data_IF_708730328259
#
_entry.id   IF_708730328259
#
_cell.length_a   1.000
_cell.length_b   1.000
_cell.length_c   1.000
_cell.angle_alpha   90.00
_cell.angle_beta   90.00
_cell.angle_gamma   90.00
#
_symmetry.space_group_name_H-M   'P 1'
#
loop_
_entity.id
_entity.type
_entity.pdbx_description
1 polymer ?
#
# COMPACT_ATOMS: atom_id res chain seq x y z
N UNK A 1 23.61 20.46 6.69
CA UNK A 1 23.78 19.82 5.81
C UNK A 1 22.52 19.68 5.52
N UNK A 2 22.14 20.17 4.22
CA UNK A 2 20.27 20.12 3.34
C UNK A 2 19.65 18.99 3.45
N UNK A 3 18.72 18.61 3.46
CA UNK A 3 17.66 17.62 3.01
C UNK A 3 16.95 18.68 3.29
N UNK A 4 15.85 19.27 2.44
CA UNK A 4 15.90 18.98 1.29
C UNK A 4 14.70 17.71 0.65
N UNK A 5 14.09 17.57 1.42
CA UNK A 5 12.47 16.45 0.67
C UNK A 5 11.39 17.15 1.06
N UNK A 6 10.84 17.56 0.03
CA UNK A 6 9.02 17.78 0.47
C UNK A 6 8.77 16.36 0.90
N UNK A 7 8.13 15.64 1.86
CA UNK A 7 7.63 14.42 2.85
C UNK A 7 6.66 14.56 1.99
N UNK A 8 6.67 14.25 0.30
CA UNK A 8 5.90 13.37 -0.17
C UNK A 8 5.96 11.66 0.34
N UNK A 9 5.08 11.66 1.19
CA UNK A 9 5.73 10.47 1.69
C UNK A 9 4.83 9.34 1.30
N UNK A 10 5.27 8.25 1.11
CA UNK A 10 4.97 7.24 0.23
C UNK A 10 3.43 6.55 0.23
N UNK A 11 2.31 6.41 -0.28
CA UNK A 11 0.88 5.49 0.54
C UNK A 11 1.93 4.23 1.05
N UNK A 12 1.61 4.19 2.56
CA UNK A 12 1.84 3.08 3.02
C UNK A 12 0.43 2.28 3.74
N UNK A 13 0.19 0.74 2.86
CA UNK A 13 -0.41 0.13 3.17
C UNK A 13 0.13 -1.11 4.11
N UNK A 14 -0.83 -1.33 5.34
CA UNK A 14 -0.52 -2.45 6.06
C UNK A 14 -1.17 -3.63 5.75
N UNK A 15 -1.38 -4.68 6.14
CA UNK A 15 -1.69 -5.96 5.94
C UNK A 15 -1.57 -6.86 6.83
N UNK A 16 -2.62 -6.95 7.76
CA UNK A 16 -2.12 -7.37 8.94
C UNK A 16 -2.08 -9.04 8.75
N UNK A 17 -1.85 -10.03 9.81
CA UNK A 17 -1.93 -11.47 9.31
C UNK A 17 -3.28 -11.62 9.88
N UNK A 18 -4.06 -11.28 10.32
CA UNK A 18 -5.61 -11.47 9.94
C UNK A 18 -6.31 -11.28 8.68
N UNK A 19 -5.55 -11.19 7.79
CA UNK A 19 -6.01 -10.86 6.28
C UNK A 19 -6.59 -8.95 6.00
N UNK A 20 -6.52 -8.19 7.33
CA UNK A 20 -7.35 -6.54 7.45
C UNK A 20 -6.06 -6.06 6.76
N UNK A 21 -6.64 -5.23 6.16
CA UNK A 21 -5.94 -4.29 5.30
C UNK A 21 -6.15 -2.54 6.20
N UNK A 22 -4.74 -2.04 6.26
CA UNK A 22 -4.72 -0.70 7.21
C UNK A 22 -4.33 0.27 6.03
N UNK A 23 -4.77 1.61 6.02
CA UNK A 23 -4.24 2.48 5.70
C UNK A 23 -3.68 3.70 6.43
N UNK A 24 -2.63 4.21 6.44
CA UNK A 24 -1.98 5.42 7.56
C UNK A 24 -3.08 4.59 9.54
N UNK A 25 -2.72 3.80 9.17
CA UNK A 25 -3.27 2.92 10.87
C UNK A 25 -4.72 2.87 10.97
N UNK A 26 -5.23 3.44 10.26
CA UNK A 26 -6.74 2.98 9.80
C UNK A 26 -7.48 1.51 9.32
N UNK A 27 -8.23 0.88 9.77
CA UNK A 27 -8.62 -0.55 9.29
C UNK A 27 -9.53 0.37 8.03
N UNK A 28 -9.25 -0.27 6.76
CA UNK A 28 -9.91 -0.02 5.68
C UNK A 28 -10.75 -1.07 4.68
N UNK A 29 -11.56 -1.21 4.14
CA UNK A 29 -11.85 -2.34 3.01
C UNK A 29 -11.19 -1.98 2.12
N UNK A 30 -10.76 -3.60 0.81
CA UNK A 30 -10.35 -3.44 0.19
C UNK A 30 -10.97 -2.68 -1.26
N UNK A 31 -12.15 -2.51 -1.11
CA UNK A 31 -12.78 -1.73 -1.75
C UNK A 31 -12.67 -0.07 -1.70
N UNK A 32 -12.92 0.47 -0.29
CA UNK A 32 -12.53 1.37 -0.17
C UNK A 32 -10.79 2.07 -0.60
N UNK A 33 -10.05 1.09 -0.56
CA UNK A 33 -8.47 1.51 -0.63
C UNK A 33 -8.44 1.44 -1.90
N UNK A 34 -9.28 0.61 -2.98
CA UNK A 34 -9.08 1.32 -4.47
C UNK A 34 -9.27 2.56 -5.10
N UNK A 35 -10.71 2.84 -4.38
CA UNK A 35 -11.65 3.46 -4.71
C UNK A 35 -10.63 5.15 -4.17
N UNK A 36 -10.50 5.08 -2.65
CA UNK A 36 -9.11 6.14 -2.20
C UNK A 36 -7.94 6.23 -3.75
N UNK A 37 -7.39 5.06 -3.93
CA UNK A 37 -6.08 4.80 -4.76
C UNK A 37 -6.62 5.64 -5.96
N UNK A 38 -7.30 5.15 -6.71
CA UNK A 38 -7.56 5.61 -7.70
C UNK A 38 -8.34 6.75 -7.82
N UNK A 39 -8.48 7.34 -7.15
CA UNK A 39 -8.88 8.86 -6.89
C UNK A 39 -8.02 9.96 -6.50
N UNK A 40 -7.14 9.49 -5.75
CA UNK A 40 -5.63 10.35 -5.31
C UNK A 40 -4.70 9.78 -7.10
N UNK A 41 -4.44 9.05 -7.44
CA UNK A 41 -3.98 8.78 -8.73
C UNK A 41 -4.39 9.67 -9.44
N UNK A 42 -5.64 9.57 -9.64
CA UNK A 42 -6.12 10.97 -10.64
C UNK A 42 -6.25 12.06 -10.29
N UNK A 43 -5.78 12.81 -9.03
CA UNK A 43 -5.11 13.88 -8.29
C UNK A 43 -3.70 13.99 -8.66
N UNK A 44 -2.79 12.98 -8.75
CA UNK A 44 -1.46 12.94 -8.76
C UNK A 44 -0.74 13.04 -7.69
N UNK A 45 -1.66 12.20 -6.83
CA UNK A 45 -1.14 12.34 -4.99
C UNK A 45 -0.71 11.13 -4.47
N UNK A 46 -0.55 10.36 -5.42
CA UNK A 46 0.34 9.13 -5.37
C UNK A 46 1.40 8.81 -6.11
N UNK A 47 2.83 9.43 -5.23
CA UNK A 47 3.67 8.89 -6.03
C UNK A 47 4.20 7.69 -6.03
N UNK A 48 4.17 6.66 -4.79
CA UNK A 48 4.33 5.53 -4.74
C UNK A 48 3.55 4.75 -3.43
N UNK A 49 3.43 3.71 -4.03
CA UNK A 49 2.81 2.64 -2.64
C UNK A 49 3.68 1.74 -2.21
N UNK A 50 3.21 1.75 -0.83
CA UNK A 50 5.12 0.32 0.20
C UNK A 50 3.70 -0.09 0.98
N UNK A 51 3.31 -1.65 0.58
CA UNK A 51 3.09 -2.88 0.83
C UNK A 51 3.53 -3.21 1.93
N UNK A 52 3.45 -2.99 3.09
CA UNK A 52 4.18 -3.87 4.42
C UNK A 52 3.01 -4.92 4.97
N UNK A 53 3.56 -5.99 4.65
CA UNK A 53 2.61 -7.75 4.95
C UNK A 53 3.91 -7.69 6.27
N UNK A 54 2.75 -8.43 7.62
CA UNK A 54 3.62 -9.06 8.43
C UNK A 54 4.25 -10.42 7.92
N UNK A 55 4.72 -11.28 8.45
CA UNK A 55 5.26 -12.40 7.86
C UNK A 55 4.33 -13.60 7.78
N UNK A 56 3.33 -13.36 8.88
CA UNK A 56 2.08 -14.50 8.80
C UNK A 56 1.17 -14.17 8.11
N UNK A 57 1.30 -13.27 7.64
CA UNK A 57 0.06 -12.43 6.16
C UNK A 57 -0.18 -13.97 5.47
N UNK A 58 -1.34 -14.02 4.81
CA UNK A 58 -1.88 -15.37 3.50
C UNK A 58 -1.10 -14.52 2.46
N UNK A 59 -0.22 -15.18 2.07
CA UNK A 59 0.14 -14.59 0.80
C UNK A 59 -0.97 -14.00 -0.41
N UNK A 60 -2.12 -15.08 -0.25
CA UNK A 60 -3.18 -14.69 -0.88
C UNK A 60 -3.70 -13.16 -1.08
N UNK A 61 -3.68 -12.50 0.08
CA UNK A 61 -4.38 -11.46 -0.10
C UNK A 61 -3.66 -9.84 -0.31
N UNK A 62 -2.07 -10.23 0.06
CA UNK A 62 -1.36 -9.38 -0.56
C UNK A 62 -1.41 -9.75 -2.19
N UNK A 63 -1.40 -10.51 -2.58
CA UNK A 63 -1.29 -10.98 -3.94
C UNK A 63 -2.63 -10.54 -4.99
N UNK A 64 -4.08 -10.71 -3.88
CA UNK A 64 -5.09 -9.66 -4.18
C UNK A 64 -5.04 -8.01 -4.51
N UNK A 65 -4.34 -7.66 -3.18
CA UNK A 65 -4.24 -6.56 -3.40
C UNK A 65 -3.44 -5.86 -4.21
N UNK A 66 -2.18 -6.46 -4.51
CA UNK A 66 -0.99 -6.04 -5.71
C UNK A 66 -2.16 -6.09 -6.85
N UNK A 67 -3.21 -7.36 -7.24
CA UNK A 67 -3.46 -7.33 -8.55
C UNK A 67 -4.61 -6.65 -8.32
N UNK A 68 -5.49 -5.55 -7.70
CA UNK A 68 -6.36 -4.49 -7.52
C UNK A 68 -5.62 -3.56 -7.66
N UNK A 69 -4.89 -2.89 -6.68
CA UNK A 69 -3.77 -1.75 -7.35
C UNK A 69 -3.21 -2.01 -8.88
N UNK A 70 -2.86 -2.90 -9.61
CA UNK A 70 -2.44 -3.33 -11.00
C UNK A 70 -3.84 -3.03 -11.94
N UNK A 71 -5.04 -3.24 -11.40
CA UNK A 71 -6.21 -3.04 -12.06
C UNK A 71 -6.01 -1.17 -11.77
N UNK A 72 -6.47 -0.92 -11.44
CA UNK A 72 -6.42 0.65 -10.77
C UNK A 72 -5.30 1.31 -11.87
N UNK A 73 -4.29 0.42 -12.58
CA UNK A 73 -3.16 1.14 -13.04
C UNK A 73 -1.79 1.57 -12.75
N UNK A 74 -2.01 1.48 -11.00
CA UNK A 74 -0.16 1.52 -10.17
C UNK A 74 0.50 0.57 -10.24
N UNK A 75 1.13 0.53 -11.06
CA UNK A 75 2.50 0.01 -11.48
C UNK A 75 3.46 -0.20 -10.41
N UNK A 76 3.68 0.66 -9.94
CA UNK A 76 4.97 0.80 -8.73
C UNK A 76 4.38 0.65 -7.78
N UNK A 77 4.47 -0.62 -6.77
CA UNK A 77 4.33 -0.47 -6.16
C UNK A 77 5.80 -1.69 -5.24
N UNK A 78 5.89 -0.88 -4.29
CA UNK A 78 7.30 -1.40 -3.37
C UNK A 78 6.16 -2.38 -2.13
N UNK A 79 7.18 -3.76 -2.42
CA UNK A 79 6.95 -4.51 -1.21
C UNK A 79 7.88 -4.35 -0.27
N UNK A 80 7.56 -4.04 0.64
CA UNK A 80 7.99 -4.56 2.27
C UNK A 80 8.04 -5.57 2.92
N UNK A 81 8.33 -6.66 2.85
CA UNK A 81 8.36 -7.95 3.61
C UNK A 81 9.69 -7.36 4.55
N UNK A 82 9.34 -7.78 5.84
CA UNK A 82 10.33 -7.91 6.66
C UNK A 82 10.94 -9.52 6.63
N UNK A 83 12.95 -9.05 6.19
CA UNK A 83 13.24 -10.64 5.74
C UNK A 83 13.45 -10.88 7.34
N UNK A 84 13.66 -12.38 7.56
CA UNK A 84 14.25 -12.94 8.89
C UNK A 84 15.34 -12.59 8.87
N UNK A 85 15.14 -12.08 10.30
CA UNK A 85 16.34 -12.02 11.56
C UNK A 85 15.90 -12.68 12.33
#
# INVERSE_FOLDING_TARGET
IPISQKEERPLKITITKEGKIKLYGEEITLDSLILWVAEAKKNKLIREIQIEADKNCPYGIVAKVLSELKKAGIEEVGLLTQPES
#
